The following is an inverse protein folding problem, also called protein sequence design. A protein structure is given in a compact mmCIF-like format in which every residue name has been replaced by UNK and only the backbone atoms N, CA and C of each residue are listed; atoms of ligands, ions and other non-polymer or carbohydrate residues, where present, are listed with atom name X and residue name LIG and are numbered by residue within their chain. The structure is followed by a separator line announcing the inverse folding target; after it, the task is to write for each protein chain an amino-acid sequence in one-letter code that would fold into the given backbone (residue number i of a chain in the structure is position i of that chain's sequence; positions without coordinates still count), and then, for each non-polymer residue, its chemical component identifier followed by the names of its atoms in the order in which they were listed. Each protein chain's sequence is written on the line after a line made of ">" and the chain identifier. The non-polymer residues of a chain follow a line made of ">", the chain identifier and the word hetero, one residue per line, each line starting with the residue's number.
data_IF_731872808659
#
_entry.id   IF_731872808659
#
_cell.length_a   1.000
_cell.length_b   1.000
_cell.length_c   1.000
_cell.angle_alpha   90.00
_cell.angle_beta   90.00
_cell.angle_gamma   90.00
#
_symmetry.space_group_name_H-M   'P 1'
#
loop_
_entity.id
_entity.type
_entity.pdbx_description
1 polymer ?
#
# COMPACT_ATOMS: atom_id res chain seq x y z
N UNK A 1 28.49 10.18 30.50
CA UNK A 1 28.04 8.85 29.74
C UNK A 1 26.90 9.16 28.96
N UNK A 2 27.17 8.83 27.54
CA UNK A 2 26.12 8.98 26.80
C UNK A 2 25.54 7.87 26.96
N UNK A 3 23.77 7.61 27.51
CA UNK A 3 23.67 6.39 27.89
C UNK A 3 22.80 6.10 26.22
N UNK A 4 23.10 4.54 25.73
CA UNK A 4 23.18 4.52 24.59
C UNK A 4 21.50 4.13 24.22
N UNK A 5 20.48 4.88 23.60
CA UNK A 5 19.57 4.67 23.34
C UNK A 5 19.23 3.19 22.61
N UNK A 6 18.61 2.49 23.24
CA UNK A 6 18.55 1.15 21.80
C UNK A 6 17.21 1.26 21.23
N UNK A 7 17.24 0.49 19.81
CA UNK A 7 15.91 0.83 19.39
C UNK A 7 14.33 0.35 19.28
N UNK A 8 14.41 -0.32 20.73
CA UNK A 8 13.51 -1.54 21.47
C UNK A 8 12.63 -0.30 22.49
N UNK A 9 13.59 0.33 22.68
CA UNK A 9 12.99 1.73 23.55
C UNK A 9 12.70 2.61 22.85
N UNK A 10 13.27 3.24 21.68
CA UNK A 10 12.48 4.27 20.47
C UNK A 10 11.31 3.50 20.77
N UNK A 11 11.00 2.30 20.39
CA UNK A 11 10.07 2.28 19.59
C UNK A 11 8.66 2.02 21.23
N UNK A 12 9.29 1.47 22.18
CA UNK A 12 8.54 1.18 23.21
C UNK A 12 7.54 3.14 23.54
N UNK A 13 8.92 4.10 22.81
CA UNK A 13 8.63 5.60 23.67
C UNK A 13 7.24 6.18 22.27
N UNK A 14 7.42 5.49 21.25
CA UNK A 14 6.60 6.12 19.99
C UNK A 14 6.97 6.53 19.07
N UNK A 15 8.52 6.82 19.31
CA UNK A 15 9.16 7.49 18.44
C UNK A 15 9.86 6.80 17.10
N UNK A 16 10.33 5.27 17.53
CA UNK A 16 10.52 4.28 15.87
C UNK A 16 9.44 3.14 15.82
N UNK A 17 8.74 2.95 14.21
CA UNK A 17 8.28 1.60 14.10
C UNK A 17 9.22 0.47 14.40
N UNK A 18 8.92 -0.49 14.73
CA UNK A 18 9.39 -1.87 14.73
C UNK A 18 8.65 -2.61 13.58
N UNK A 19 8.24 -2.24 12.58
CA UNK A 19 7.57 -3.34 11.79
C UNK A 19 8.24 -3.46 10.90
N UNK A 20 9.69 -3.82 10.34
CA UNK A 20 10.25 -4.13 9.03
C UNK A 20 9.22 -4.53 7.85
N UNK A 21 8.37 -5.23 8.23
CA UNK A 21 7.77 -5.70 6.85
C UNK A 21 6.85 -4.97 6.28
N UNK A 22 6.55 -3.75 6.95
CA UNK A 22 5.57 -2.53 6.86
C UNK A 22 6.55 -1.71 5.97
N UNK A 23 7.73 -1.61 5.19
CA UNK A 23 8.51 -0.86 5.33
C UNK A 23 8.10 -0.92 3.64
N UNK A 24 7.81 -2.28 3.40
CA UNK A 24 7.97 -2.46 1.50
C UNK A 24 6.50 -1.88 1.05
N UNK A 25 5.41 -2.29 1.95
CA UNK A 25 4.13 -1.89 1.94
C UNK A 25 3.46 -0.08 1.81
N UNK A 26 4.61 0.09 2.66
CA UNK A 26 4.82 1.89 2.08
C UNK A 26 5.48 2.67 1.18
N UNK A 27 6.71 1.61 1.44
CA UNK A 27 7.36 2.36 -0.55
C UNK A 27 6.78 2.19 -1.52
N UNK A 28 6.40 0.03 -1.65
CA UNK A 28 6.29 0.14 -3.30
C UNK A 28 5.23 0.69 -3.61
N UNK A 29 3.70 1.24 -3.55
CA UNK A 29 2.88 1.85 -4.36
C UNK A 29 3.67 2.63 -4.24
N UNK A 30 3.48 3.75 -3.42
CA UNK A 30 4.38 5.12 -3.54
C UNK A 30 5.38 5.44 -5.13
N UNK A 31 6.12 3.95 -5.31
CA UNK A 31 7.55 4.19 -6.18
C UNK A 31 6.78 3.83 -7.40
N UNK A 32 6.17 2.98 -7.53
CA UNK A 32 5.43 2.15 -8.85
C UNK A 32 4.66 3.41 -9.07
N UNK A 33 3.80 4.63 -8.48
CA UNK A 33 3.16 5.27 -8.81
C UNK A 33 4.08 6.45 -9.30
N UNK A 34 4.79 6.97 -8.23
CA UNK A 34 5.96 8.15 -9.27
C UNK A 34 6.74 7.86 -10.81
N UNK A 35 6.97 6.14 -10.93
CA UNK A 35 7.71 5.82 -11.88
C UNK A 35 7.03 5.71 -13.10
N UNK A 36 5.49 5.45 -12.89
CA UNK A 36 4.44 5.42 -14.26
C UNK A 36 4.14 6.63 -14.37
N UNK A 37 4.20 7.42 -13.38
CA UNK A 37 3.56 9.00 -13.99
C UNK A 37 4.80 9.59 -14.28
N UNK A 38 5.77 9.33 -14.43
CA UNK A 38 7.17 10.20 -14.52
C UNK A 38 7.51 10.75 -13.12
N UNK A 39 8.87 11.27 -13.08
CA UNK A 39 9.09 11.74 -11.35
C UNK A 39 9.28 13.33 -11.70
N UNK A 40 8.71 14.04 -10.64
CA UNK A 40 8.67 15.37 -10.10
C UNK A 40 9.20 15.81 -9.31
N UNK A 41 9.56 16.90 -8.89
CA UNK A 41 9.99 17.37 -7.81
C UNK A 41 8.94 17.03 -6.37
N UNK A 42 7.74 17.85 -6.57
CA UNK A 42 6.88 17.09 -5.49
C UNK A 42 6.28 16.28 -5.35
N UNK A 43 6.96 15.08 -5.83
CA UNK A 43 6.84 13.42 -5.49
C UNK A 43 7.77 13.89 -3.85
N UNK A 44 8.94 14.41 -3.43
CA UNK A 44 9.35 14.49 -2.13
C UNK A 44 8.60 15.06 -1.66
N UNK A 45 7.77 16.06 -1.73
CA UNK A 45 6.71 16.28 -0.44
C UNK A 45 5.64 15.17 0.13
N UNK A 46 5.18 14.68 -1.11
CA UNK A 46 4.33 13.62 -1.37
C UNK A 46 4.76 12.06 -0.12
N UNK A 47 6.07 11.81 -0.75
CA UNK A 47 7.09 11.00 -0.23
C UNK A 47 7.37 11.44 1.72
N UNK A 48 7.51 12.85 1.71
CA UNK A 48 7.86 13.39 3.01
C UNK A 48 6.59 13.15 4.19
N UNK A 49 5.50 13.62 3.74
CA UNK A 49 3.85 13.28 4.34
C UNK A 49 3.54 12.49 4.31
N UNK A 50 3.86 11.40 3.33
CA UNK A 50 3.69 10.15 3.51
C UNK A 50 4.57 9.14 4.69
N UNK A 51 5.36 9.34 4.81
CA UNK A 51 6.68 8.54 5.97
C UNK A 51 6.22 9.07 7.32
N UNK A 52 6.13 10.82 7.00
CA UNK A 52 6.00 11.33 8.40
C UNK A 52 4.69 11.06 8.60
N UNK A 53 3.25 10.92 8.12
CA UNK A 53 2.53 10.08 8.40
C UNK A 53 1.98 8.85 9.00
N UNK A 54 3.21 7.97 8.16
CA UNK A 54 3.03 6.94 8.86
C UNK A 54 3.61 6.48 10.64
N UNK A 55 4.85 7.43 10.75
CA UNK A 55 5.58 7.90 11.97
C UNK A 55 4.36 8.73 12.91
N UNK A 56 3.46 9.32 12.68
CA UNK A 56 2.43 9.91 13.30
C UNK A 56 1.50 8.93 13.45
N UNK A 57 0.88 7.98 12.63
CA UNK A 57 -0.10 7.23 12.39
C UNK A 57 0.65 6.09 13.93
N UNK A 58 1.34 5.24 13.86
CA UNK A 58 2.50 4.96 14.89
C UNK A 58 2.45 5.24 16.55
N UNK A 59 2.70 6.23 16.24
CA UNK A 59 2.73 6.88 17.38
C UNK A 59 0.98 7.55 18.01
N UNK A 60 0.33 7.96 17.40
CA UNK A 60 -1.24 8.08 17.54
C UNK A 60 -1.73 6.55 17.92
N UNK A 61 -1.42 5.82 17.46
CA UNK A 61 -2.37 4.47 17.49
C UNK A 61 -2.01 3.60 19.01
N UNK A 62 -0.45 4.13 19.18
CA UNK A 62 0.72 3.76 20.60
C UNK A 62 -0.49 4.54 21.66
N UNK A 63 -0.27 5.20 21.20
CA UNK A 63 -1.00 6.38 22.32
C UNK A 63 -2.73 6.76 22.74
N UNK A 64 -3.30 6.34 21.79
CA UNK A 64 -4.64 6.23 21.56
C UNK A 64 -4.84 4.74 22.28
N UNK A 65 -4.17 3.66 22.05
CA UNK A 65 -4.59 2.33 23.54
C UNK A 65 -3.81 2.33 24.20
N UNK A 66 -2.80 2.84 24.63
CA UNK A 66 -3.13 3.69 25.97
C UNK A 66 -3.61 4.10 27.10
N UNK A 67 -4.55 4.25 26.29
CA UNK A 67 -5.52 5.76 27.70
C UNK A 67 -4.81 6.83 27.42
N UNK A 68 -4.20 7.11 26.42
CA UNK A 68 -3.69 8.57 26.49
C UNK A 68 -2.37 9.26 27.07
N UNK A 69 -1.59 8.15 27.73
CA UNK A 69 -0.71 8.24 28.77
C UNK A 69 0.38 9.74 27.96
N UNK A 70 0.00 10.30 28.86
CA UNK A 70 1.25 11.61 28.77
C UNK A 70 2.67 11.76 27.90
N UNK A 71 2.97 10.38 28.14
CA UNK A 71 4.68 9.90 27.55
C UNK A 71 4.96 9.83 26.71
N UNK A 72 3.48 9.40 25.86
CA UNK A 72 3.46 9.11 24.52
C UNK A 72 2.93 10.31 23.52
N UNK A 73 2.60 11.23 24.43
CA UNK A 73 2.15 12.43 23.48
C UNK A 73 3.29 12.91 22.92
N UNK A 74 4.18 13.35 23.15
CA UNK A 74 5.65 14.54 22.30
C UNK A 74 5.61 13.81 21.06
N UNK A 75 5.80 12.72 21.14
CA UNK A 75 6.06 12.01 18.94
C UNK A 75 4.81 12.20 18.68
N UNK A 76 3.56 11.97 19.19
CA UNK A 76 1.96 12.35 18.30
C UNK A 76 1.98 13.84 18.22
N UNK A 77 2.71 14.90 18.78
CA UNK A 77 2.63 16.26 18.27
C UNK A 77 3.84 16.32 17.44
N UNK A 78 4.75 16.23 17.76
CA UNK A 78 5.90 16.19 17.17
C UNK A 78 5.66 15.89 15.03
N UNK A 79 5.43 14.88 14.93
CA UNK A 79 4.79 14.04 13.81
C UNK A 79 3.72 14.65 13.52
N UNK A 80 2.81 14.73 14.55
CA UNK A 80 0.84 15.90 13.96
C UNK A 80 1.37 17.02 13.15
N UNK A 81 2.25 17.50 14.17
CA UNK A 81 2.86 18.84 13.04
C UNK A 81 3.58 19.30 12.37
N UNK A 82 4.57 17.89 11.98
CA UNK A 82 5.23 18.17 10.71
C UNK A 82 4.52 17.89 9.50
N UNK A 83 3.06 16.58 9.94
CA UNK A 83 2.88 16.10 8.75
C UNK A 83 1.78 17.43 8.42
N UNK A 84 0.97 18.32 9.36
CA UNK A 84 0.31 19.32 8.93
C UNK A 84 1.11 20.52 8.24
N UNK A 85 2.68 20.61 8.02
CA UNK A 85 3.20 21.57 7.62
C UNK A 85 3.34 21.17 6.00
N UNK A 86 3.61 19.52 5.71
CA UNK A 86 3.98 19.29 4.53
C UNK A 86 3.09 18.82 3.89
N UNK A 87 1.35 18.53 4.92
CA UNK A 87 0.40 18.68 4.01
C UNK A 87 -0.54 19.44 3.63
N UNK A 88 0.17 20.87 4.13
CA UNK A 88 -0.66 22.27 3.78
C UNK A 88 0.64 22.35 2.45
N UNK A 89 2.15 22.06 2.58
CA UNK A 89 2.86 22.39 1.32
C UNK A 89 1.79 21.91 0.13
N UNK A 90 1.88 20.56 0.20
CA UNK A 90 1.16 19.30 -0.73
C UNK A 90 -0.12 19.86 -1.38
N UNK A 91 -1.26 20.87 -0.36
CA UNK A 91 -2.60 21.25 -0.64
C UNK A 91 -2.14 22.76 -1.36
N UNK A 92 -1.27 23.57 -1.06
CA UNK A 92 -0.50 24.60 -1.96
C UNK A 92 -0.17 24.11 -3.43
N UNK A 93 0.48 23.14 -3.45
CA UNK A 93 1.68 22.56 -4.46
C UNK A 93 0.56 21.75 -5.80
N UNK A 94 -0.57 21.21 -4.77
CA UNK A 94 -1.40 20.17 -5.79
C UNK A 94 -2.52 20.11 -5.09
N UNK A 95 -3.32 21.34 -5.03
CA UNK A 95 -4.61 21.51 -4.73
C UNK A 95 -6.02 20.86 -5.13
N UNK A 96 -5.61 20.13 -6.64
CA UNK A 96 -6.78 18.46 -6.48
C UNK A 96 -6.36 17.52 -5.71
N UNK A 97 -5.29 17.51 -5.23
CA UNK A 97 -5.52 16.10 -4.02
C UNK A 97 -6.44 16.36 -3.01
N UNK A 98 -7.17 17.41 -2.83
CA UNK A 98 -8.36 17.10 -1.74
C UNK A 98 -9.25 16.36 -1.81
N UNK A 99 -9.58 15.82 -3.42
CA UNK A 99 -10.29 14.34 -3.53
C UNK A 99 -9.72 13.16 -3.06
N UNK A 100 -8.45 12.83 -2.97
CA UNK A 100 -7.77 12.03 -2.54
C UNK A 100 -7.85 12.27 -0.91
N UNK A 101 -7.98 13.41 -0.09
CA UNK A 101 -8.69 13.72 1.24
C UNK A 101 -10.03 13.35 1.75
N UNK A 102 -10.76 13.12 0.46
CA UNK A 102 -12.47 12.49 0.90
C UNK A 102 -12.22 11.42 0.13
N UNK A 103 -11.53 10.44 -0.21
CA UNK A 103 -11.13 8.82 -0.21
C UNK A 103 -10.41 8.45 1.01
N UNK A 104 -9.25 9.21 1.47
CA UNK A 104 -9.02 8.77 2.95
C UNK A 104 -9.30 9.11 4.14
N UNK A 105 -10.18 9.96 3.97
CA UNK A 105 -11.37 10.25 5.14
C UNK A 105 -12.03 8.83 5.57
N UNK A 106 -12.87 8.38 4.98
CA UNK A 106 -13.37 7.30 5.76
C UNK A 106 -12.39 6.45 6.25
N UNK A 107 -11.09 5.98 5.58
CA UNK A 107 -9.94 5.28 5.83
C UNK A 107 -9.58 5.64 7.20
N UNK A 108 -8.98 6.90 7.29
CA UNK A 108 -8.71 7.58 8.97
C UNK A 108 -9.42 7.24 9.74
N UNK A 109 -10.72 7.79 9.58
CA UNK A 109 -12.57 7.34 10.38
C UNK A 109 -12.02 6.23 10.98
N UNK A 110 -12.42 4.86 10.04
CA UNK A 110 -12.19 3.46 10.40
C UNK A 110 -11.13 3.16 11.21
N UNK A 111 -9.61 3.62 11.13
CA UNK A 111 -9.02 3.18 11.63
C UNK A 111 -8.66 3.98 13.25
N UNK A 112 -9.01 5.55 13.26
CA UNK A 112 -9.31 5.85 14.40
C UNK A 112 -9.97 5.00 15.47
N UNK A 113 -11.15 4.98 15.25
CA UNK A 113 -12.15 3.50 15.92
C UNK A 113 -11.87 2.19 15.94
N UNK A 114 -10.89 1.72 15.54
CA UNK A 114 -10.40 0.37 15.52
C UNK A 114 -9.41 1.03 16.65
N UNK A 115 -8.44 1.77 17.22
CA UNK A 115 -7.07 2.28 18.03
C UNK A 115 -8.20 2.07 19.06
N UNK A 116 -9.27 3.33 19.14
CA UNK A 116 -9.86 3.73 20.52
C UNK A 116 -10.28 2.57 20.75
N UNK A 117 -11.24 1.38 20.13
CA UNK A 117 -11.88 0.16 20.66
C UNK A 117 -10.56 -0.98 20.76
N UNK A 118 -9.43 -0.64 20.76
CA UNK A 118 -8.13 -1.76 20.48
C UNK A 118 -8.42 -3.27 19.83
N UNK A 119 -8.93 -2.39 18.71
CA UNK A 119 -9.07 -3.48 17.63
C UNK A 119 -7.75 -3.47 16.60
N UNK A 120 -6.82 -2.56 16.59
CA UNK A 120 -5.99 -2.49 16.25
C UNK A 120 -5.37 -3.25 14.95
N UNK A 121 -5.81 -4.69 15.52
CA UNK A 121 -5.21 -6.35 15.12
C UNK A 121 -6.28 -6.85 14.41
N UNK A 122 -7.36 -6.25 14.26
CA UNK A 122 -8.97 -6.98 13.35
C UNK A 122 -8.60 -6.99 11.77
N UNK A 123 -8.99 -7.85 11.18
CA UNK A 123 -9.28 -8.10 9.85
C UNK A 123 -9.42 -6.50 9.52
N UNK A 124 -10.28 -5.90 9.61
CA UNK A 124 -10.51 -4.48 8.91
C UNK A 124 -9.70 -3.57 8.84
N UNK A 125 -9.28 -3.44 9.91
CA UNK A 125 -8.35 -1.98 10.49
C UNK A 125 -7.46 -2.42 9.46
N UNK A 126 -6.51 -3.91 9.56
CA UNK A 126 -5.59 -3.84 8.56
C UNK A 126 -5.64 -4.36 6.96
N UNK A 127 -7.03 -4.15 6.63
CA UNK A 127 -7.55 -4.16 4.95
C UNK A 127 -7.80 -2.81 5.00
N UNK A 128 -8.09 -1.94 5.92
CA UNK A 128 -8.15 -0.47 5.71
C UNK A 128 -6.64 0.16 5.76
N UNK A 129 -5.65 -0.05 6.34
CA UNK A 129 -4.27 -0.05 6.17
C UNK A 129 -3.67 -0.26 4.79
N UNK A 130 -4.21 -1.46 4.52
CA UNK A 130 -3.60 -1.65 3.15
C UNK A 130 -3.99 -1.18 2.08
N UNK A 131 -5.56 -0.82 2.18
CA UNK A 131 -6.44 0.09 0.83
C UNK A 131 -5.40 1.37 0.80
N UNK A 132 -5.07 2.10 2.38
CA UNK A 132 -4.88 3.05 2.32
C UNK A 132 -3.36 3.25 1.77
N UNK A 133 -2.54 2.39 1.99
CA UNK A 133 -0.78 2.35 1.70
C UNK A 133 -1.25 2.04 -0.13
N UNK A 134 -1.95 0.85 -0.87
CA UNK A 134 -2.16 0.87 -1.49
C UNK A 134 -3.06 2.34 -2.75
N UNK A 135 -3.44 3.05 -2.26
CA UNK A 135 -3.99 4.13 -2.84
C UNK A 135 -3.14 5.25 -2.62
N UNK A 136 -1.73 4.98 -2.38
CA UNK A 136 -0.81 5.90 -2.56
C UNK A 136 0.01 5.74 -4.27
N UNK A 137 -0.70 4.31 -4.33
CA UNK A 137 0.22 4.39 -5.91
C UNK A 137 -0.60 5.62 -6.90
N UNK A 138 -2.23 5.60 -6.76
CA UNK A 138 -3.04 6.30 -8.30
C UNK A 138 -2.48 7.63 -7.40
N UNK A 139 -2.48 7.92 -6.14
CA UNK A 139 -2.14 9.61 -5.60
C UNK A 139 -1.16 10.19 -6.42
N UNK A 140 0.47 9.34 -5.92
CA UNK A 140 1.71 9.34 -6.56
C UNK A 140 1.82 9.61 -8.29
N UNK A 141 1.01 8.74 -8.64
CA UNK A 141 0.43 8.87 -10.24
C UNK A 141 -0.24 10.40 -10.74
N UNK A 142 -1.12 10.22 -10.24
CA UNK A 142 -1.95 11.59 -10.20
C UNK A 142 -1.08 12.70 -10.18
N UNK A 143 -0.30 13.03 -8.88
CA UNK A 143 0.99 14.21 -8.56
C UNK A 143 1.86 13.77 -9.60
N UNK A 144 2.21 13.30 -10.15
CA UNK A 144 2.94 13.19 -11.77
C UNK A 144 2.50 13.81 -12.90
N UNK A 145 1.16 13.36 -13.34
CA UNK A 145 0.50 13.66 -13.97
C UNK A 145 -0.29 15.34 -13.90
N UNK A 146 0.02 15.67 -12.87
CA UNK A 146 -0.63 17.49 -12.38
C UNK A 146 -1.90 17.15 -12.60
N UNK A 147 -2.65 16.04 -12.29
CA UNK A 147 -4.14 16.36 -11.91
C UNK A 147 -4.75 16.01 -12.96
N UNK A 148 -4.27 16.18 -14.75
CA UNK A 148 -5.02 16.45 -15.92
C UNK A 148 -7.21 15.50 -15.81
N UNK A 149 -6.68 14.22 -15.10
CA UNK A 149 -7.80 13.71 -15.22
C UNK A 149 -8.77 13.45 -14.32
N UNK A 150 -8.88 14.30 -13.41
CA UNK A 150 -10.22 14.63 -12.60
C UNK A 150 -11.05 15.73 -13.14
N UNK A 151 -12.16 14.60 -13.59
CA UNK A 151 -13.60 15.46 -14.47
C UNK A 151 -14.90 14.79 -13.40
N UNK A 152 -15.54 15.51 -13.02
CA UNK A 152 -16.69 15.80 -12.48
C UNK A 152 -18.16 15.63 -13.42
N UNK A 153 -17.64 16.00 -14.52
CA UNK A 153 -18.55 16.51 -15.56
C UNK A 153 -18.05 15.45 -17.47
N UNK A 154 -17.12 14.61 -17.19
CA UNK A 154 -16.74 14.30 -18.72
C UNK A 154 -17.54 13.10 -18.97
N UNK A 155 -17.57 12.39 -19.88
CA UNK A 155 -17.44 11.18 -20.34
C UNK A 155 -16.44 10.51 -20.20
N UNK A 156 -15.18 10.65 -19.46
CA UNK A 156 -13.92 9.82 -18.82
C UNK A 156 -14.39 9.45 -16.90
N UNK A 157 -15.39 9.77 -16.44
CA UNK A 157 -15.04 9.42 -15.06
C UNK A 157 -14.06 10.79 -13.77
N UNK A 158 -14.20 10.02 -12.74
CA UNK A 158 -12.90 10.78 -12.28
C UNK A 158 -12.28 9.82 -11.95
N UNK A 159 -11.08 10.04 -12.38
CA UNK A 159 -9.50 8.77 -12.41
C UNK A 159 -10.34 7.61 -13.22
N UNK A 160 -10.28 8.12 -14.45
CA UNK A 160 -10.55 7.66 -15.60
C UNK A 160 -11.92 5.91 -15.68
N UNK A 161 -12.71 6.38 -14.48
CA UNK A 161 -13.72 5.74 -13.97
C UNK A 161 -14.62 5.10 -14.54
N UNK A 162 -15.20 6.07 -16.05
CA UNK A 162 -15.82 6.19 -16.95
C UNK A 162 -16.82 4.54 -17.70
N UNK A 163 -17.11 4.24 -18.40
CA UNK A 163 -17.81 3.10 -18.57
C UNK A 163 -17.38 2.80 -19.96
N UNK A 164 -16.71 3.93 -20.91
CA UNK A 164 -16.28 3.94 -21.96
C UNK A 164 -14.81 4.30 -21.50
N UNK A 165 -13.84 3.76 -20.78
CA UNK A 165 -12.47 3.65 -20.44
C UNK A 165 -11.51 3.26 -21.68
N UNK A 166 -11.47 3.94 -22.72
CA UNK A 166 -10.27 3.78 -23.51
C UNK A 166 -10.61 5.12 -24.37
N UNK A 167 -9.52 6.39 -23.40
CA UNK A 167 -8.68 7.04 -24.45
C UNK A 167 -8.28 8.21 -22.90
N UNK A 168 -7.21 8.25 -22.80
CA UNK A 168 -5.95 9.78 -22.87
C UNK A 168 -6.95 10.46 -22.57
N UNK A 169 -7.63 10.67 -21.63
CA UNK A 169 -8.57 12.06 -20.71
C UNK A 169 -8.82 13.24 -22.43
N UNK A 170 -9.91 13.26 -22.93
CA UNK A 170 -9.91 14.07 -23.95
C UNK A 170 -9.86 15.30 -24.21
N UNK A 171 -8.40 15.48 -24.70
CA UNK A 171 -8.30 16.88 -25.22
C UNK A 171 -7.33 17.44 -26.45
N UNK A 172 -7.30 17.81 -27.01
CA UNK A 172 -5.43 17.87 -28.21
C UNK A 172 -4.86 19.05 -27.94
N UNK A 173 -3.47 18.39 -28.00
CA UNK A 173 -2.14 19.20 -28.14
C UNK A 173 -1.16 18.35 -28.12
N UNK A 174 -0.06 18.48 -28.97
CA UNK A 174 1.13 17.85 -29.54
C UNK A 174 2.31 17.47 -28.37
N UNK A 175 1.82 17.76 -27.16
CA UNK A 175 2.43 17.53 -25.61
C UNK A 175 2.64 16.35 -24.91
N UNK A 176 1.65 15.28 -24.98
CA UNK A 176 1.27 14.45 -25.03
C UNK A 176 2.03 12.99 -25.60
N UNK A 177 2.47 13.07 -26.59
CA UNK A 177 3.10 12.43 -27.57
C UNK A 177 4.73 12.14 -26.98
N UNK A 178 4.97 13.66 -26.14
CA UNK A 178 6.66 13.14 -25.48
C UNK A 178 6.73 12.72 -24.03
N UNK A 179 6.05 12.25 -23.13
CA UNK A 179 6.10 11.75 -22.08
C UNK A 179 4.94 10.16 -22.17
N UNK A 180 5.39 8.76 -21.81
CA UNK A 180 5.30 7.80 -22.10
C UNK A 180 4.12 7.79 -20.53
N UNK A 181 2.99 8.15 -20.46
CA UNK A 181 1.84 8.18 -20.05
C UNK A 181 1.34 6.86 -19.83
N UNK A 182 0.81 6.21 -18.67
CA UNK A 182 0.37 4.93 -18.38
C UNK A 182 -1.05 5.09 -18.37
N UNK A 183 -1.95 4.42 -19.34
CA UNK A 183 -4.04 4.79 -19.01
C UNK A 183 -4.22 4.49 -17.12
N UNK A 184 -4.92 5.24 -16.85
CA UNK A 184 -5.96 5.12 -15.81
C UNK A 184 -6.43 3.83 -15.31
N UNK A 185 -6.28 3.08 -16.45
CA UNK A 185 -6.92 1.72 -15.91
C UNK A 185 -5.74 0.89 -15.97
N UNK A 186 -4.77 0.71 -16.67
CA UNK A 186 -3.37 0.28 -16.00
C UNK A 186 -2.80 0.50 -14.84
N UNK A 187 -2.84 1.87 -14.18
CA UNK A 187 -2.72 2.22 -13.04
C UNK A 187 -3.46 1.69 -12.04
N UNK A 188 -4.72 1.63 -12.35
CA UNK A 188 -5.65 0.82 -11.21
C UNK A 188 -5.74 -0.68 -10.98
N UNK A 189 -5.70 -1.10 -12.30
CA UNK A 189 -5.33 -2.95 -12.56
C UNK A 189 -4.36 -2.59 -11.83
N UNK A 190 -2.53 -2.18 -11.44
CA UNK A 190 -1.35 -1.92 -11.07
C UNK A 190 -1.85 -2.49 -9.71
N UNK A 191 -2.48 -0.97 -9.20
CA UNK A 191 -2.73 -1.05 -7.92
C UNK A 191 -3.91 -1.90 -7.39
N UNK A 192 -4.91 -2.87 -8.31
CA UNK A 192 -5.61 -3.74 -7.85
C UNK A 192 -4.44 -5.24 -7.36
N UNK A 193 -3.73 -5.51 -8.46
CA UNK A 193 -2.52 -6.28 -7.91
C UNK A 193 -1.46 -5.94 -7.02
N UNK A 194 -1.17 -4.59 -6.61
CA UNK A 194 -0.42 -5.04 -5.18
C UNK A 194 -1.22 -4.59 -4.31
N UNK A 195 -2.47 -4.41 -4.04
CA UNK A 195 -3.30 -4.32 -3.13
C UNK A 195 -3.92 -6.07 -2.85
N UNK A 196 -3.66 -6.64 -4.47
CA UNK A 196 -3.67 -8.40 -3.80
C UNK A 196 -2.47 -8.89 -3.15
N UNK A 197 -1.49 -8.45 -3.81
CA UNK A 197 -0.35 -8.85 -2.97
C UNK A 197 -0.05 -8.68 -1.99
N UNK A 198 -0.64 -7.07 -1.39
CA UNK A 198 -0.40 -7.20 0.26
C UNK A 198 -1.50 -7.74 0.68
N UNK A 199 -2.76 -7.78 0.59
CA UNK A 199 -3.82 -8.36 1.49
C UNK A 199 -3.69 -9.78 1.80
N UNK A 200 -3.26 -10.20 0.82
CA UNK A 200 -3.02 -11.50 0.59
C UNK A 200 -1.71 -12.20 1.58
N UNK A 201 -0.77 -11.25 1.76
CA UNK A 201 -0.01 -10.94 2.98
C UNK A 201 -0.18 -11.22 3.91
N UNK A 202 -1.36 -10.16 4.23
CA UNK A 202 -2.21 -10.20 5.65
C UNK A 202 -2.61 -11.58 6.16
N UNK A 203 -3.45 -12.01 5.22
CA UNK A 203 -4.00 -13.22 5.54
C UNK A 203 -3.15 -14.25 5.33
N UNK A 204 -1.51 -14.52 5.04
CA UNK A 204 -0.87 -15.31 5.20
C UNK A 204 0.22 -15.32 5.75
N UNK A 205 0.56 -14.43 6.76
CA UNK A 205 0.99 -14.07 7.77
C UNK A 205 0.57 -14.22 9.20
N UNK A 206 -1.25 -14.13 8.82
CA UNK A 206 -2.23 -14.33 10.25
C UNK A 206 -2.28 -15.66 10.68
N UNK A 207 -1.82 -16.60 9.27
CA UNK A 207 -2.03 -18.06 9.23
C UNK A 207 -0.96 -18.82 10.23
N UNK A 208 0.28 -17.85 9.34
CA UNK A 208 2.08 -18.61 10.19
C UNK A 208 2.07 -18.14 11.30
N UNK A 209 1.86 -16.73 11.95
CA UNK A 209 2.46 -16.13 13.07
C UNK A 209 1.16 -15.84 14.05
N UNK A 210 0.41 -16.17 14.15
CA UNK A 210 -0.83 -15.07 14.97
C UNK A 210 -1.97 -16.39 15.21
N UNK A 211 -2.84 -17.00 14.18
CA UNK A 211 -3.65 -17.17 14.01
C UNK A 211 -3.26 -18.87 13.33
N UNK A 212 -2.34 -19.30 14.17
CA UNK A 212 -1.50 -20.74 13.71
C UNK A 212 -2.92 -21.91 14.16
N UNK A 213 -2.81 -22.62 13.27
CA UNK A 213 -3.90 -23.90 13.06
C UNK A 213 -5.07 -23.90 12.91
N UNK A 214 -5.47 -22.30 12.78
CA UNK A 214 -6.62 -22.37 12.20
C UNK A 214 -7.17 -22.75 10.95
N UNK A 215 -8.24 -23.03 10.71
CA UNK A 215 -8.66 -23.50 9.34
C UNK A 215 -9.00 -22.20 8.49
N UNK A 216 -10.01 -21.36 8.78
CA UNK A 216 -10.56 -19.99 9.04
C UNK A 216 -9.55 -19.77 8.10
N UNK A 217 -8.30 -19.06 8.95
CA UNK A 217 -7.24 -18.36 8.14
C UNK A 217 -6.46 -19.03 7.00
N UNK A 218 -6.41 -20.44 7.01
CA UNK A 218 -5.74 -21.12 6.01
C UNK A 218 -6.40 -20.56 4.90
N UNK A 219 -8.15 -21.12 5.04
CA UNK A 219 -8.67 -21.48 3.63
C UNK A 219 -8.75 -19.97 3.37
N UNK A 220 -9.02 -18.83 3.86
CA UNK A 220 -9.20 -17.73 3.69
C UNK A 220 -7.97 -16.79 2.93
N UNK A 221 -6.86 -17.67 3.13
CA UNK A 221 -5.57 -17.27 2.78
C UNK A 221 -5.01 -17.83 1.07
N UNK A 222 -5.56 -19.19 1.21
CA UNK A 222 -5.69 -20.11 -0.09
C UNK A 222 -6.42 -19.61 -1.09
N UNK A 223 -7.85 -19.37 -0.45
CA UNK A 223 -8.34 -18.94 -1.58
C UNK A 223 -8.39 -17.69 -2.26
N UNK A 224 -8.14 -16.85 -1.32
CA UNK A 224 -7.67 -15.35 -1.69
C UNK A 224 -6.40 -15.83 -2.65
N UNK A 225 -5.36 -16.33 -2.60
CA UNK A 225 -4.47 -16.10 -3.58
C UNK A 225 -4.56 -17.05 -5.21
N UNK A 226 -5.41 -18.21 -4.90
CA UNK A 226 -5.93 -18.50 -5.47
C UNK A 226 -6.85 -17.61 -7.04
N UNK A 227 -7.74 -17.12 -6.59
CA UNK A 227 -8.87 -16.17 -6.99
C UNK A 227 -7.72 -14.99 -7.74
N UNK A 228 -6.45 -14.49 -6.98
CA UNK A 228 -5.81 -13.80 -7.73
C UNK A 228 -5.16 -14.26 -8.96
N UNK A 229 -4.39 -15.86 -8.48
CA UNK A 229 -3.69 -16.35 -9.58
C UNK A 229 -4.52 -16.83 -11.01
N UNK A 230 -5.91 -16.89 -10.74
CA UNK A 230 -6.82 -16.97 -11.71
C UNK A 230 -6.71 -15.73 -12.64
N UNK A 231 -7.28 -14.61 -11.88
CA UNK A 231 -7.05 -13.30 -12.35
C UNK A 231 -5.56 -13.28 -13.08
N UNK A 232 -4.54 -13.58 -12.59
CA UNK A 232 -3.45 -12.91 -13.33
C UNK A 232 -2.88 -14.05 -14.20
N UNK A 233 -3.62 -15.47 -14.33
CA UNK A 233 -3.43 -16.09 -15.78
C UNK A 233 -3.90 -15.89 -16.75
N UNK A 234 -5.45 -15.08 -16.32
CA UNK A 234 -6.40 -14.41 -17.76
C UNK A 234 -5.94 -13.69 -18.32
N UNK A 235 -5.26 -12.74 -17.28
CA UNK A 235 -5.14 -11.27 -17.60
C UNK A 235 -3.49 -11.96 -18.76
N UNK A 236 -2.43 -12.46 -18.53
CA UNK A 236 -1.39 -13.09 -19.16
C UNK A 236 -1.60 -13.35 -20.35
N UNK A 237 -2.95 -14.20 -20.35
CA UNK A 237 -3.27 -14.87 -22.01
C UNK A 237 -3.33 -13.80 -22.69
N UNK A 238 -4.50 -12.97 -21.91
CA UNK A 238 -4.65 -11.94 -22.94
C UNK A 238 -3.74 -10.67 -23.41
N UNK A 239 -2.92 -11.39 -22.91
CA UNK A 239 -1.17 -9.39 -23.43
C UNK A 239 -1.21 -8.57 -22.06
N UNK A 240 -2.36 -8.96 -20.89
CA UNK A 240 -2.81 -7.50 -20.01
C UNK A 240 -1.61 -7.38 -19.08
N UNK A 241 -0.68 -8.79 -18.98
CA UNK A 241 0.09 -8.63 -18.13
C UNK A 241 1.62 -10.31 -18.49
N UNK A 242 2.30 -9.75 -17.90
CA UNK A 242 4.06 -10.75 -18.73
C UNK A 242 3.53 -12.26 -17.74
N UNK A 243 3.62 -13.04 -18.19
CA UNK A 243 3.70 -14.52 -17.88
C UNK A 243 4.15 -14.64 -16.68
N UNK A 244 5.68 -13.85 -16.57
CA UNK A 244 6.21 -13.61 -15.02
C UNK A 244 5.49 -13.14 -14.41
N UNK A 245 4.51 -12.89 -14.25
CA UNK A 245 4.43 -11.90 -13.09
C UNK A 245 2.69 -13.24 -12.88
N UNK A 246 2.31 -14.09 -14.31
CA UNK A 246 1.14 -14.59 -13.28
C UNK A 246 1.59 -16.07 -12.53
N UNK A 247 3.21 -16.23 -13.17
CA UNK A 247 3.73 -17.62 -12.54
C UNK A 247 4.32 -17.24 -11.25
N UNK A 248 4.77 -15.70 -10.54
CA UNK A 248 4.61 -15.12 -9.16
C UNK A 248 3.60 -15.40 -8.33
N UNK A 249 2.19 -15.13 -9.39
CA UNK A 249 1.23 -15.29 -8.62
C UNK A 249 0.45 -17.21 -7.84
N UNK A 250 0.90 -18.49 -8.85
CA UNK A 250 1.04 -19.20 -8.91
C UNK A 250 1.78 -19.69 -7.61
N UNK A 251 3.50 -19.23 -7.81
CA UNK A 251 4.13 -19.48 -6.88
C UNK A 251 3.41 -19.18 -5.38
N UNK A 252 3.01 -18.12 -4.97
CA UNK A 252 2.45 -17.63 -3.68
C UNK A 252 1.41 -18.36 -3.49
N UNK A 253 0.21 -18.91 -4.39
CA UNK A 253 -0.82 -19.42 -3.97
C UNK A 253 0.09 -20.95 -3.60
N UNK A 254 0.90 -21.81 -4.07
CA UNK A 254 1.29 -22.72 -3.37
C UNK A 254 2.44 -22.61 -2.47
N UNK A 255 2.56 -21.24 -2.14
CA UNK A 255 3.42 -21.09 -0.79
C UNK A 255 2.34 -20.77 0.24
N UNK A 256 0.79 -20.30 -0.01
CA UNK A 256 -0.33 -20.23 1.11
C UNK A 256 -0.14 -21.16 1.47
N UNK A 257 -0.46 -22.80 1.01
CA UNK A 257 -0.71 -23.87 1.38
C UNK A 257 0.27 -24.35 1.74
N UNK A 258 1.55 -24.75 1.23
CA UNK A 258 2.69 -25.71 1.45
C UNK A 258 2.96 -24.69 2.73
N UNK A 259 3.53 -23.92 3.10
CA UNK A 259 3.97 -23.19 4.46
C UNK A 259 3.16 -23.53 5.35
N UNK A 260 1.77 -22.85 5.82
CA UNK A 260 0.86 -23.49 6.80
C UNK A 260 0.87 -24.96 6.92
N UNK A 261 1.05 -25.37 5.90
CA UNK A 261 0.91 -27.14 6.15
C UNK A 261 2.57 -28.00 6.21
N UNK A 262 3.04 -27.22 5.76
CA UNK A 262 4.74 -27.57 6.85
C UNK A 262 4.49 -27.12 8.22
N UNK A 263 4.59 -26.10 8.53
CA UNK A 263 4.59 -25.52 10.36
C UNK A 263 2.90 -26.53 10.98
N UNK A 264 2.48 -26.84 10.51
CA UNK A 264 1.05 -27.67 10.74
C UNK A 264 1.79 -29.53 11.63
N UNK A 265 2.56 -29.93 10.64
CA UNK A 265 3.02 -31.00 10.62
C UNK A 265 4.75 -31.16 11.42
N UNK A 266 5.49 -30.28 11.02
CA UNK A 266 6.47 -29.95 11.72
C UNK A 266 6.95 -28.80 12.39
N UNK A 267 7.39 -27.89 12.21
CA UNK A 267 7.66 -26.44 13.16
C UNK A 267 7.32 -25.61 12.61
N UNK A 268 7.24 -24.51 12.89
CA UNK A 268 6.46 -22.98 12.21
C UNK A 268 7.90 -22.55 12.51
N UNK A 269 7.77 -21.73 11.03
CA UNK A 269 8.53 -20.78 10.75
C UNK A 269 9.07 -19.02 11.86
N UNK A 270 10.20 -18.71 11.63
CA UNK A 270 10.03 -17.90 12.68
C UNK A 270 9.39 -16.21 12.02
N UNK A 271 9.07 -15.62 12.73
CA UNK A 271 8.44 -14.12 11.74
C UNK A 271 9.32 -13.48 11.62
N UNK A 272 10.73 -13.59 11.57
CA UNK A 272 11.68 -13.19 10.45
C UNK A 272 11.91 -13.70 9.46
N UNK A 273 11.85 -15.51 9.46
CA UNK A 273 11.76 -16.19 7.79
C UNK A 273 10.76 -15.83 7.18
N UNK A 274 9.46 -15.54 7.44
CA UNK A 274 8.19 -14.99 7.16
C UNK A 274 7.85 -13.75 6.52
N UNK A 275 8.93 -12.57 7.51
CA UNK A 275 9.10 -11.57 6.56
C UNK A 275 10.14 -10.89 6.09
N UNK A 276 10.83 -11.73 5.92
CA UNK A 276 12.16 -11.80 4.89
C UNK A 276 11.53 -12.45 3.59
N UNK A 277 10.69 -13.39 3.80
CA UNK A 277 9.90 -14.09 2.43
C UNK A 277 9.09 -12.66 1.67
N UNK A 278 8.19 -12.38 2.57
CA UNK A 278 7.34 -11.14 2.22
C UNK A 278 7.87 -9.74 1.50
N UNK A 279 9.09 -9.34 1.83
CA UNK A 279 10.36 -8.73 1.14
C UNK A 279 10.84 -8.81 -0.38
N UNK A 280 11.30 -10.51 -0.08
CA UNK A 280 11.57 -10.96 -1.32
C UNK A 280 10.91 -10.77 -2.49
N UNK A 281 9.33 -11.32 -2.21
CA UNK A 281 8.18 -11.59 -3.25
C UNK A 281 7.54 -10.08 -3.06
N UNK A 282 7.53 -9.21 -2.36
CA UNK A 282 7.64 -7.82 -2.59
C UNK A 282 8.33 -7.09 -3.83
N UNK A 283 9.43 -7.25 -3.85
CA UNK A 283 10.86 -6.91 -4.96
C UNK A 283 10.45 -7.55 -5.86
N UNK A 284 9.81 -8.63 -6.03
CA UNK A 284 9.86 -9.74 -7.33
C UNK A 284 8.55 -8.90 -7.78
N UNK A 285 7.28 -8.62 -7.35
CA UNK A 285 5.85 -8.53 -7.70
C UNK A 285 6.72 -6.98 -7.87
N UNK A 286 7.16 -6.05 -7.41
CA UNK A 286 7.51 -4.73 -7.92
C UNK A 286 8.47 -4.68 -9.22
N UNK A 287 9.09 -5.92 -9.62
CA UNK A 287 9.88 -5.91 -11.00
C UNK A 287 8.96 -6.21 -11.52
N UNK A 288 8.31 -7.78 -11.65
CA UNK A 288 7.40 -8.14 -12.49
C UNK A 288 6.31 -6.73 -13.03
N UNK A 289 5.85 -5.96 -11.91
CA UNK A 289 5.06 -5.23 -12.41
C UNK A 289 5.72 -3.90 -13.34
N UNK A 290 6.88 -3.27 -13.07
CA UNK A 290 7.40 -2.56 -14.22
C UNK A 290 7.43 -3.49 -15.28
N UNK A 291 7.85 -4.17 -15.46
CA UNK A 291 8.00 -4.64 -16.61
C UNK A 291 7.07 -4.79 -17.68
N UNK A 292 5.60 -4.40 -16.88
CA UNK A 292 4.28 -4.61 -17.43
C UNK A 292 4.76 -2.86 -18.03
N UNK A 293 4.48 -1.67 -17.48
CA UNK A 293 4.54 -0.54 -17.41
C UNK A 293 5.37 -0.03 -18.41
N UNK A 294 6.71 -0.81 -18.63
CA UNK A 294 7.51 -0.61 -19.72
C UNK A 294 7.81 -1.06 -21.37
N UNK A 295 6.86 -1.86 -20.65
CA UNK A 295 6.78 -2.99 -22.13
C UNK A 295 5.74 -2.52 -22.95
N UNK A 296 4.52 -1.72 -22.56
CA UNK A 296 3.46 -0.50 -23.60
C UNK A 296 4.18 0.28 -23.83
#
# INVERSE_FOLDING_TARGET
>A
MTKKISKKSLSATGWLPNYHGAWAMISVPVILGIILSGFKTVHWLLLASWWIGYFAFFAASLWLRTHRKAKLFPPVKVYGLALIVFAIGLGISAPYLIWWVMVYLPLVVITIWASTHRQDRSLLNNAVTVIAACLTLPVAYDLGINGVCFSLTGVDGVWGSGWLASTICATPSHQLIALKVVDWSVVWMITLLVFGYFMGAVFYVKTNVRERRSDIYLWLSVIFHLVFTLMALVMAKQGVVVWAHACLWVVLSLRSLAIPLYGRKQHWLSTKQIGMGEVMFSILVFITLLNEGAGR
#
